data_IF_830701577549
#
_entry.id   IF_830701577549
#
_cell.length_a   1.000
_cell.length_b   1.000
_cell.length_c   1.000
_cell.angle_alpha   90.00
_cell.angle_beta   90.00
_cell.angle_gamma   90.00
#
_symmetry.space_group_name_H-M   'P 1'
#
loop_
_entity.id
_entity.type
_entity.pdbx_description
1 polymer ?
#
# COMPACT_ATOMS: atom_id res chain seq x y z
N UNK A 1 -9.02 -43.29 20.24
CA UNK A 1 -9.56 -42.43 19.66
C UNK A 1 -8.14 -41.79 18.83
N UNK A 2 -7.77 -42.18 17.70
CA UNK A 2 -6.85 -42.14 16.71
C UNK A 2 -6.73 -40.85 15.89
N UNK A 3 -6.53 -40.15 16.08
CA UNK A 3 -6.09 -38.91 14.87
C UNK A 3 -5.23 -38.95 14.02
N UNK A 4 -5.96 -39.55 12.91
CA UNK A 4 -5.44 -39.61 11.54
C UNK A 4 -5.08 -38.61 11.06
N UNK A 5 -3.97 -38.31 11.23
CA UNK A 5 -3.32 -36.74 10.35
C UNK A 5 -3.92 -37.27 8.93
N UNK A 6 -4.53 -36.55 8.18
CA UNK A 6 -4.19 -36.08 6.63
C UNK A 6 -3.36 -35.57 6.20
N UNK A 7 -2.10 -36.08 6.09
CA UNK A 7 -1.31 -34.71 5.35
C UNK A 7 -1.70 -34.82 4.21
N UNK A 8 -2.46 -33.52 3.64
CA UNK A 8 -3.02 -33.25 2.49
C UNK A 8 -1.37 -32.82 1.40
N UNK A 9 -1.10 -33.84 1.21
CA UNK A 9 0.40 -34.05 0.14
C UNK A 9 -0.52 -33.46 -1.33
N UNK A 10 -0.28 -32.36 -1.61
CA UNK A 10 -0.71 -31.91 -2.84
C UNK A 10 -1.76 -31.46 -2.97
N UNK A 11 -1.89 -29.83 -3.02
CA UNK A 11 -2.55 -28.83 -3.55
C UNK A 11 -2.33 -28.59 -4.77
N UNK A 12 -2.14 -28.67 -5.35
CA UNK A 12 -2.23 -29.10 -6.86
C UNK A 12 -2.22 -27.22 -7.25
N UNK A 13 -0.68 -26.72 -7.59
CA UNK A 13 -0.85 -25.41 -8.13
C UNK A 13 -1.86 -25.39 -8.86
N UNK A 14 -3.43 -24.49 -8.86
CA UNK A 14 -4.40 -24.32 -9.71
C UNK A 14 -3.68 -23.19 -10.01
N UNK A 15 -3.13 -23.61 -11.70
CA UNK A 15 -2.75 -22.49 -12.67
C UNK A 15 -4.20 -21.09 -12.78
N UNK A 16 -3.53 -20.28 -12.58
CA UNK A 16 -5.09 -18.81 -13.08
C UNK A 16 -5.46 -19.09 -14.13
N UNK A 17 -6.84 -19.49 -14.24
CA UNK A 17 -8.15 -19.46 -15.42
C UNK A 17 -7.19 -18.35 -16.20
N UNK A 18 -7.41 -18.94 -17.99
CA UNK A 18 -6.84 -18.24 -18.94
C UNK A 18 -7.38 -16.94 -19.05
N UNK A 19 -8.15 -16.53 -18.69
CA UNK A 19 -8.75 -15.27 -18.43
C UNK A 19 -7.91 -14.15 -17.33
N UNK A 20 -7.56 -15.06 -16.50
CA UNK A 20 -6.49 -13.78 -15.23
C UNK A 20 -5.32 -13.44 -16.69
N UNK A 21 -4.74 -14.05 -17.25
CA UNK A 21 -3.59 -13.72 -17.74
C UNK A 21 -4.24 -12.63 -19.05
N UNK A 22 -5.34 -12.50 -19.62
CA UNK A 22 -5.56 -12.32 -20.47
C UNK A 22 -5.72 -10.44 -19.69
N UNK A 23 -6.54 -10.76 -18.21
CA UNK A 23 -6.65 -9.46 -17.84
C UNK A 23 -5.42 -8.86 -17.82
N UNK A 24 -4.71 -9.38 -16.96
CA UNK A 24 -3.01 -8.89 -16.71
C UNK A 24 -2.79 -8.31 -18.35
N UNK A 25 -2.89 -8.69 -19.28
CA UNK A 25 -2.01 -8.51 -20.34
C UNK A 25 -2.54 -7.61 -20.61
N UNK A 26 -3.82 -7.30 -20.70
CA UNK A 26 -5.08 -6.21 -21.70
C UNK A 26 -4.46 -4.93 -20.26
N UNK A 27 -4.26 -5.03 -19.00
CA UNK A 27 -4.30 -3.92 -18.16
C UNK A 27 -2.84 -3.57 -18.65
N UNK A 28 -1.84 -4.86 -18.71
CA UNK A 28 -0.41 -4.25 -19.18
C UNK A 28 -0.19 -3.42 -20.66
N UNK A 29 -1.32 -3.81 -21.54
CA UNK A 29 -1.44 -3.25 -22.91
C UNK A 29 -1.69 -1.69 -22.65
N UNK A 30 -2.80 -1.59 -22.13
CA UNK A 30 -3.32 -0.47 -22.32
C UNK A 30 -3.05 0.52 -21.24
N UNK A 31 -1.85 -0.06 -19.97
CA UNK A 31 -1.09 0.52 -19.45
C UNK A 31 0.61 1.35 -20.19
N UNK A 32 0.87 0.26 -20.87
CA UNK A 32 1.99 0.07 -21.90
C UNK A 32 1.70 1.53 -23.08
N UNK A 33 0.38 1.27 -23.52
CA UNK A 33 -0.10 2.44 -24.20
C UNK A 33 -0.26 3.81 -23.96
N UNK A 34 -0.38 3.81 -22.51
CA UNK A 34 -0.40 5.66 -21.68
C UNK A 34 1.34 5.65 -22.14
N UNK A 35 1.90 4.25 -21.15
CA UNK A 35 3.43 5.05 -21.48
C UNK A 35 4.06 5.49 -22.49
N UNK A 36 4.03 4.79 -23.69
CA UNK A 36 4.35 5.04 -25.05
C UNK A 36 4.00 6.54 -25.15
N UNK A 37 2.58 7.11 -24.93
CA UNK A 37 2.32 8.19 -25.38
C UNK A 37 2.98 9.24 -24.32
N UNK A 38 3.41 9.28 -22.95
CA UNK A 38 4.42 10.11 -22.38
C UNK A 38 5.82 10.28 -22.26
N UNK A 39 6.55 9.06 -22.97
CA UNK A 39 8.06 9.29 -23.01
C UNK A 39 8.76 9.62 -21.74
N UNK A 40 8.21 9.52 -20.90
CA UNK A 40 9.17 9.61 -19.42
C UNK A 40 9.83 7.92 -19.04
N UNK A 41 10.80 7.73 -19.18
CA UNK A 41 11.87 6.44 -18.20
C UNK A 41 11.38 5.92 -16.99
N UNK A 42 10.80 7.05 -15.96
CA UNK A 42 10.29 6.85 -14.80
C UNK A 42 9.17 6.31 -14.63
N UNK A 43 8.11 6.47 -16.15
CA UNK A 43 6.82 5.60 -16.10
C UNK A 43 6.95 4.43 -17.05
N UNK A 44 7.80 4.32 -17.46
CA UNK A 44 7.94 2.76 -17.77
C UNK A 44 8.19 1.91 -17.57
N UNK A 45 9.08 2.38 -15.91
CA UNK A 45 9.75 2.15 -14.98
C UNK A 45 8.56 0.99 -13.97
N UNK A 46 7.76 2.54 -13.44
CA UNK A 46 6.63 2.02 -12.67
C UNK A 46 5.72 1.28 -13.55
N UNK A 47 5.53 1.71 -14.57
CA UNK A 47 4.23 0.41 -15.42
C UNK A 47 5.04 -0.89 -15.72
N UNK A 48 6.03 -1.14 -15.57
CA UNK A 48 7.03 -2.77 -15.83
C UNK A 48 6.62 -3.16 -14.15
N UNK A 49 7.11 -2.26 -13.31
CA UNK A 49 7.02 -2.67 -12.19
C UNK A 49 5.29 -2.95 -11.54
N UNK A 50 4.15 -2.27 -11.97
CA UNK A 50 2.97 -1.98 -11.90
C UNK A 50 2.17 -3.75 -12.40
N UNK A 51 2.69 -4.14 -13.65
CA UNK A 51 2.42 -4.59 -14.54
C UNK A 51 2.69 -6.21 -14.42
N UNK A 52 4.45 -6.33 -13.18
CA UNK A 52 4.71 -7.44 -12.65
C UNK A 52 4.04 -7.79 -11.43
N UNK A 53 3.37 -6.79 -10.60
CA UNK A 53 3.16 -6.30 -9.47
C UNK A 53 1.24 -7.22 -9.53
N UNK A 54 1.18 -7.13 -10.79
CA UNK A 54 -0.42 -7.40 -11.14
C UNK A 54 -0.09 -9.02 -11.58
N UNK A 55 0.82 -8.96 -12.32
CA UNK A 55 1.01 -10.96 -12.74
C UNK A 55 1.40 -11.70 -11.56
N UNK A 56 2.05 -10.90 -10.40
CA UNK A 56 2.22 -11.40 -9.28
C UNK A 56 0.77 -11.87 -8.33
N UNK A 57 0.13 -10.66 -8.32
CA UNK A 57 -1.41 -11.04 -7.47
C UNK A 57 -2.20 -11.61 -7.99
N UNK A 58 -2.13 -11.63 -9.27
CA UNK A 58 -3.17 -12.50 -9.93
C UNK A 58 -2.98 -13.87 -10.19
N UNK A 59 -1.49 -14.44 -10.33
CA UNK A 59 -0.69 -15.91 -10.00
C UNK A 59 -1.16 -16.30 -8.40
N UNK A 60 -0.70 -15.31 -7.21
CA UNK A 60 -0.66 -15.49 -6.24
C UNK A 60 -1.45 -14.66 -5.68
N UNK A 61 -2.48 -14.36 -5.04
CA UNK A 61 -2.87 -13.46 -4.58
C UNK A 61 -2.58 -13.14 -2.88
N UNK A 62 -2.35 -14.22 -2.30
CA UNK A 62 -1.48 -14.12 -0.84
C UNK A 62 -0.32 -12.71 -1.25
N UNK A 63 0.66 -12.70 -2.32
CA UNK A 63 1.53 -11.62 -2.32
C UNK A 63 1.27 -10.11 -2.00
N UNK A 64 -0.19 -9.71 -2.49
CA UNK A 64 -0.93 -8.82 -2.29
C UNK A 64 -0.39 -8.04 -1.01
N UNK A 65 -0.47 -8.91 0.47
CA UNK A 65 -0.35 -8.26 1.60
C UNK A 65 1.12 -7.66 1.45
N UNK A 66 2.45 -8.81 1.32
CA UNK A 66 3.49 -8.15 1.15
C UNK A 66 3.73 -6.98 -0.15
N UNK A 67 3.36 -7.05 -1.27
CA UNK A 67 3.17 -5.58 -1.99
C UNK A 67 2.45 -4.33 -1.51
N UNK A 68 1.25 -4.35 -0.89
CA UNK A 68 0.87 -3.22 0.05
C UNK A 68 1.91 -2.75 0.99
N UNK A 69 2.48 -4.20 1.68
CA UNK A 69 3.44 -3.08 2.65
C UNK A 69 5.07 -2.75 2.09
N UNK A 70 5.23 -3.18 0.92
CA UNK A 70 6.37 -2.72 0.23
C UNK A 70 6.14 -1.65 -0.43
N UNK A 71 4.55 -1.46 -1.21
CA UNK A 71 4.18 -0.03 -1.90
C UNK A 71 4.21 1.25 -1.26
N UNK A 72 3.38 1.07 0.25
CA UNK A 72 2.57 1.43 0.57
C UNK A 72 3.95 3.67 1.16
N UNK A 73 5.11 2.37 1.81
CA UNK A 73 5.64 4.17 1.90
C UNK A 73 6.59 4.51 0.50
N UNK A 74 6.43 4.34 -0.39
CA UNK A 74 7.12 4.49 -1.17
C UNK A 74 6.50 5.84 -2.21
N UNK A 75 5.55 6.92 -1.37
CA UNK A 75 5.23 8.59 -1.69
C UNK A 75 5.89 9.30 -2.87
N UNK A 76 7.12 8.88 -2.81
CA UNK A 76 7.85 9.54 -4.17
C UNK A 76 7.29 8.86 -5.69
N UNK A 77 6.94 7.91 -5.61
CA UNK A 77 6.01 7.49 -7.10
C UNK A 77 5.11 8.34 -7.21
N UNK A 78 4.40 9.74 -6.39
CA UNK A 78 3.57 10.41 -7.13
C UNK A 78 4.59 11.23 -8.31
N UNK A 79 5.42 11.00 -7.77
CA UNK A 79 6.34 12.07 -9.56
C UNK A 79 6.19 11.32 -10.73
N UNK A 80 6.03 10.18 -10.57
CA UNK A 80 6.12 8.85 -11.85
C UNK A 80 4.58 9.53 -12.43
N UNK A 81 3.59 10.03 -11.34
CA UNK A 81 2.24 10.54 -12.33
C UNK A 81 1.60 11.93 -12.31
N UNK A 82 2.33 12.68 -13.10
CA UNK A 82 2.13 14.31 -13.44
C UNK A 82 0.54 14.49 -13.66
N UNK A 83 -0.35 13.44 -13.10
CA UNK A 83 -1.56 13.84 -13.68
C UNK A 83 -2.24 13.70 -12.06
N UNK A 84 -3.65 14.21 -11.91
CA UNK A 84 -4.69 14.07 -10.91
C UNK A 84 -3.36 14.87 -9.92
N UNK A 85 -2.95 16.05 -9.85
CA UNK A 85 -2.04 16.71 -8.48
C UNK A 85 -3.39 17.18 -7.38
N UNK A 86 -3.17 16.86 -6.21
CA UNK A 86 -3.89 17.48 -5.40
C UNK A 86 -3.23 18.85 -5.24
N UNK A 87 -3.70 19.84 -3.88
CA UNK A 87 -2.92 20.92 -3.35
C UNK A 87 -1.92 20.44 -2.62
N UNK A 88 -1.14 21.58 -2.63
CA UNK A 88 0.15 21.60 -1.59
C UNK A 88 0.09 20.85 -0.67
N UNK A 89 0.64 20.58 0.02
CA UNK A 89 0.97 19.64 1.27
C UNK A 89 0.90 20.52 2.57
N UNK A 90 0.30 21.29 3.51
CA UNK A 90 1.00 22.22 4.21
C UNK A 90 1.79 21.85 5.31
N UNK A 91 3.14 22.28 5.25
CA UNK A 91 4.00 22.41 6.17
C UNK A 91 5.35 21.18 5.64
N UNK A 92 4.69 21.03 4.28
CA UNK A 92 5.75 20.14 3.61
C UNK A 92 6.76 20.68 3.13
N UNK A 93 6.62 21.81 2.59
CA UNK A 93 7.80 22.82 1.06
C UNK A 93 7.71 22.01 -0.16
N UNK A 94 7.12 20.61 -0.46
CA UNK A 94 6.22 20.15 -1.70
C UNK A 94 5.30 20.64 -2.35
N UNK A 95 5.15 21.14 -3.49
CA UNK A 95 4.17 21.62 -4.13
C UNK A 95 2.91 20.78 -4.50
N UNK A 96 2.00 21.16 -5.08
CA UNK A 96 1.28 20.17 -5.70
C UNK A 96 2.06 18.56 -5.78
N UNK A 97 1.11 17.85 -5.51
CA UNK A 97 1.38 16.06 -5.61
C UNK A 97 0.52 15.31 -6.54
N UNK A 98 0.84 14.01 -6.81
CA UNK A 98 -0.44 13.29 -7.71
C UNK A 98 -1.08 12.91 -6.26
N UNK A 99 -2.31 12.83 -6.46
CA UNK A 99 -3.17 11.71 -5.76
C UNK A 99 -2.97 10.03 -6.00
N UNK A 100 -2.31 9.82 -7.24
CA UNK A 100 -1.69 8.28 -7.56
C UNK A 100 -0.20 8.19 -6.47
N UNK A 101 -0.17 7.04 -6.26
CA UNK A 101 1.50 6.77 -5.65
C UNK A 101 0.96 5.39 -5.63
N UNK A 102 2.31 4.33 -5.33
CA UNK A 102 2.46 3.06 -5.50
C UNK A 102 1.42 2.28 -4.79
N UNK A 103 1.13 2.54 -3.73
CA UNK A 103 0.38 2.06 -2.27
C UNK A 103 -0.69 2.40 -3.08
N UNK A 104 -1.70 3.17 -3.41
CA UNK A 104 -3.01 3.24 -3.95
C UNK A 104 -3.02 2.53 -5.21
N UNK A 105 -2.30 2.05 -5.82
CA UNK A 105 -2.08 1.43 -7.07
C UNK A 105 -2.15 0.01 -6.40
N UNK A 106 -1.66 -0.25 -5.86
CA UNK A 106 -1.97 -1.61 -5.29
C UNK A 106 -2.65 -1.73 -3.90
N UNK A 107 -3.53 -0.92 -3.30
CA UNK A 107 -4.77 -1.48 -2.85
C UNK A 107 -6.04 -1.50 -4.49
N UNK A 108 -5.69 -0.34 -5.54
CA UNK A 108 -6.49 -0.61 -6.48
C UNK A 108 -6.68 -2.38 -6.98
N UNK A 109 -5.35 -2.37 -7.00
CA UNK A 109 -4.77 -3.63 -8.01
C UNK A 109 -5.43 -5.06 -6.74
N UNK A 110 -5.88 -4.70 -5.87
CA UNK A 110 -6.02 -5.91 -4.26
C UNK A 110 -7.24 -5.95 -4.47
N UNK A 111 -8.32 -4.55 -4.84
CA UNK A 111 -9.35 -4.52 -5.30
C UNK A 111 -9.81 -5.18 -6.24
N UNK A 112 -9.32 -5.04 -7.49
CA UNK A 112 -9.72 -5.86 -8.77
C UNK A 112 -9.78 -7.36 -8.66
N UNK A 113 -8.37 -7.67 -7.86
CA UNK A 113 -7.96 -9.07 -7.69
C UNK A 113 -8.94 -9.71 -7.15
N UNK A 114 -9.44 -9.19 -6.24
CA UNK A 114 -11.05 -9.39 -5.14
C UNK A 114 -11.99 -9.70 -6.15
N UNK A 115 -12.54 -9.05 -7.06
CA UNK A 115 -13.10 -8.58 -7.82
C UNK A 115 -13.27 -10.04 -8.81
N UNK A 116 -12.23 -9.88 -9.30
CA UNK A 116 -12.06 -10.78 -10.70
C UNK A 116 -11.97 -12.69 -9.87
N UNK A 117 -10.77 -12.45 -9.19
CA UNK A 117 -10.72 -13.76 -8.23
C UNK A 117 -11.26 -14.23 -7.16
N UNK A 118 -12.59 -14.18 -6.51
CA UNK A 118 -13.52 -13.91 -5.44
C UNK A 118 -12.73 -15.60 -4.98
N UNK A 119 -11.89 -15.18 -3.95
CA UNK A 119 -11.63 -17.09 -3.24
C UNK A 119 -12.14 -16.77 -2.20
N UNK A 120 -13.37 -16.13 -1.95
CA UNK A 120 -14.66 -16.21 -0.85
C UNK A 120 -15.90 -15.47 -1.26
N UNK A 121 -16.79 -16.32 -0.93
CA UNK A 121 -18.24 -15.52 -0.85
C UNK A 121 -18.15 -14.21 -0.37
N UNK A 122 -18.54 -13.01 -1.58
CA UNK A 122 -18.54 -11.93 -1.56
C UNK A 122 -18.96 -11.20 -0.04
N UNK A 123 -19.81 -12.15 1.11
CA UNK A 123 -21.12 -11.42 2.64
C UNK A 123 -19.64 -11.59 3.04
N UNK A 124 -18.37 -12.22 3.36
CA UNK A 124 -17.09 -12.51 3.91
C UNK A 124 -16.76 -10.67 3.92
N UNK A 125 -16.54 -10.47 3.61
CA UNK A 125 -15.77 -8.76 3.09
C UNK A 125 -15.85 -7.98 4.19
N UNK A 126 -17.27 -7.63 5.08
CA UNK A 126 -16.94 -7.21 6.13
C UNK A 126 -16.90 -8.36 7.31
N UNK A 127 -15.29 -8.00 7.62
CA UNK A 127 -15.34 -9.27 8.60
C UNK A 127 -15.64 -8.87 9.92
N UNK A 128 -16.88 -10.10 10.74
CA UNK A 128 -17.31 -9.73 11.55
C UNK A 128 -16.70 -9.28 13.01
N UNK A 129 -15.34 -8.88 12.97
CA UNK A 129 -14.64 -8.12 13.40
C UNK A 129 -15.12 -6.99 14.60
N UNK A 130 -14.81 -6.94 16.10
CA UNK A 130 -14.99 -6.52 17.40
C UNK A 130 -14.78 -5.10 16.24
N UNK A 131 -13.43 -4.51 15.52
CA UNK A 131 -13.14 -3.53 14.98
C UNK A 131 -13.97 -2.75 13.80
N UNK A 132 -15.10 -3.74 13.55
CA UNK A 132 -15.89 -3.66 12.20
C UNK A 132 -16.77 -1.71 12.94
N UNK A 133 -17.25 -2.47 13.61
CA UNK A 133 -18.57 -1.09 14.43
C UNK A 133 -17.77 0.27 14.93
N UNK A 134 -16.54 -0.20 15.55
CA UNK A 134 -15.14 1.22 15.56
C UNK A 134 -15.37 2.00 14.16
N UNK A 135 -14.66 0.87 13.53
CA UNK A 135 -14.57 1.66 11.89
C UNK A 135 -15.80 2.10 11.22
N UNK A 136 -17.29 1.90 10.99
CA UNK A 136 -18.37 2.20 10.78
C UNK A 136 -18.34 3.15 11.75
N UNK A 137 -18.43 3.25 12.61
CA UNK A 137 -18.85 4.83 13.44
C UNK A 137 -17.60 5.42 13.18
N UNK A 138 -16.50 5.33 12.79
CA UNK A 138 -15.37 6.95 12.45
C UNK A 138 -15.22 7.19 11.14
N UNK A 139 -16.03 5.93 10.36
CA UNK A 139 -16.47 6.66 8.76
C UNK A 139 -17.75 7.44 9.21
N UNK A 140 -19.07 7.04 9.52
CA UNK A 140 -19.87 7.85 10.08
C UNK A 140 -19.90 9.39 10.93
N UNK A 141 -18.67 9.60 11.45
CA UNK A 141 -18.13 11.01 11.94
C UNK A 141 -17.78 11.79 11.24
N UNK A 142 -16.55 10.87 10.48
CA UNK A 142 -16.17 11.72 9.57
C UNK A 142 -16.80 12.46 8.19
N UNK A 143 -18.03 11.46 7.60
CA UNK A 143 -19.19 11.94 6.79
C UNK A 143 -20.21 12.77 7.46
N UNK A 144 -20.32 12.78 8.43
CA UNK A 144 -21.12 13.85 9.28
C UNK A 144 -20.22 15.03 9.01
N UNK A 145 -19.40 15.43 9.76
CA UNK A 145 -18.36 16.09 10.16
C UNK A 145 -17.90 16.99 8.64
N UNK A 146 -18.07 16.22 7.47
CA UNK A 146 -17.89 16.82 6.22
C UNK A 146 -18.82 17.66 5.77
N UNK A 147 -20.58 17.66 6.51
CA UNK A 147 -21.34 18.12 6.15
C UNK A 147 -21.29 19.51 7.17
N UNK A 148 -20.32 19.84 7.71
CA UNK A 148 -20.17 21.08 8.57
C UNK A 148 -18.61 21.33 8.52
N UNK A 149 -18.18 20.87 7.03
CA UNK A 149 -16.79 21.32 6.63
C UNK A 149 -16.69 22.98 6.24
N UNK A 150 -15.98 23.92 6.47
CA UNK A 150 -15.78 25.37 5.88
C UNK A 150 -15.46 25.12 4.64
N UNK A 151 -13.94 24.07 4.68
CA UNK A 151 -13.54 24.01 3.61
C UNK A 151 -14.14 22.74 3.04
N UNK A 152 -15.02 22.38 1.77
CA UNK A 152 -15.59 21.19 1.61
C UNK A 152 -14.91 20.21 0.34
N UNK A 153 -13.93 21.18 -0.07
CA UNK A 153 -12.39 20.30 -0.87
C UNK A 153 -12.09 19.28 -0.03
N UNK A 154 -11.42 20.18 0.98
CA UNK A 154 -10.85 19.69 1.62
C UNK A 154 -11.25 18.01 2.78
N UNK A 155 -12.57 18.24 2.81
CA UNK A 155 -13.05 17.37 3.80
C UNK A 155 -13.65 16.29 2.56
N UNK A 156 -13.80 16.76 1.27
CA UNK A 156 -13.90 15.60 0.22
C UNK A 156 -12.83 14.56 0.62
N UNK A 157 -11.85 15.47 0.44
CA UNK A 157 -10.35 14.66 -0.09
C UNK A 157 -9.59 14.11 1.25
N UNK A 158 -10.00 14.18 2.60
CA UNK A 158 -10.29 13.38 3.79
C UNK A 158 -10.75 12.48 3.67
N UNK A 159 -12.05 12.46 3.29
CA UNK A 159 -13.47 11.40 3.51
C UNK A 159 -13.11 10.07 2.36
N UNK A 160 -12.46 10.46 1.25
CA UNK A 160 -12.34 9.95 0.20
C UNK A 160 -10.54 8.91 0.90
N UNK A 161 -9.67 9.90 1.35
CA UNK A 161 -8.65 9.15 1.94
C UNK A 161 -9.05 8.20 3.34
N UNK A 162 -9.94 8.25 4.04
CA UNK A 162 -10.71 7.34 5.00
C UNK A 162 -11.39 6.62 4.65
N UNK A 163 -11.71 6.68 3.09
CA UNK A 163 -12.77 5.35 2.35
C UNK A 163 -11.39 4.64 2.26
N UNK A 164 -10.58 4.91 1.61
CA UNK A 164 -9.09 4.18 1.06
C UNK A 164 -8.71 3.24 1.74
N UNK A 165 -8.68 3.95 3.29
CA UNK A 165 -7.79 3.60 4.19
C UNK A 165 -9.01 2.24 4.68
N UNK A 166 -9.98 2.13 4.76
CA UNK A 166 -11.11 1.47 5.34
C UNK A 166 -11.10 0.24 4.29
N UNK A 167 -11.38 0.57 2.89
CA UNK A 167 -11.10 -0.63 1.65
C UNK A 167 -10.00 -1.23 2.14
N UNK A 168 -8.62 -0.82 1.79
CA UNK A 168 -7.35 -1.50 2.43
C UNK A 168 -7.55 -2.35 3.15
N UNK A 169 -7.99 -1.64 5.00
CA UNK A 169 -8.33 -2.38 6.08
C UNK A 169 -9.30 -3.87 5.42
N UNK A 170 -10.23 -3.43 5.06
CA UNK A 170 -11.33 -4.62 4.58
C UNK A 170 -11.09 -5.71 3.46
N UNK A 171 -9.68 -5.29 3.00
CA UNK A 171 -8.69 -6.09 2.07
C UNK A 171 -7.86 -6.94 2.50
N UNK A 172 -7.13 -6.96 3.63
CA UNK A 172 -6.00 -7.22 4.31
C UNK A 172 -6.73 -8.77 4.42
N UNK A 173 -7.77 -9.08 5.34
CA UNK A 173 -8.54 -10.80 5.83
C UNK A 173 -8.43 -11.51 4.47
N UNK A 174 -8.78 -10.99 3.29
CA UNK A 174 -8.43 -11.75 2.17
C UNK A 174 -7.03 -12.10 1.57
N UNK A 175 -6.03 -11.30 1.26
CA UNK A 175 -4.74 -11.71 1.21
C UNK A 175 -3.76 -12.63 2.36
N UNK A 176 -3.94 -11.88 3.04
CA UNK A 176 -3.79 -12.66 4.34
C UNK A 176 -4.12 -13.48 5.33
N UNK A 177 -4.37 -15.11 4.70
CA UNK A 177 -5.19 -16.10 5.50
C UNK A 177 -4.53 -16.98 6.21
N UNK A 178 -3.10 -17.05 6.07
CA UNK A 178 -2.43 -18.43 6.79
C UNK A 178 -1.13 -17.72 7.33
N UNK A 179 -0.55 -18.56 8.20
CA UNK A 179 0.50 -18.18 8.77
C UNK A 179 1.74 -18.01 8.08
N UNK A 180 2.42 -18.20 7.04
CA UNK A 180 3.15 -17.94 5.54
C UNK A 180 2.21 -16.72 5.31
N UNK A 181 1.46 -15.96 4.52
CA UNK A 181 1.18 -14.97 4.33
C UNK A 181 1.67 -13.52 5.40
N UNK A 182 0.89 -13.83 6.50
CA UNK A 182 1.02 -12.88 7.18
C UNK A 182 2.59 -12.68 8.01
N UNK A 183 3.43 -13.86 8.16
CA UNK A 183 4.44 -13.39 7.82
C UNK A 183 5.33 -13.03 7.12
N UNK A 184 4.89 -13.24 5.93
CA UNK A 184 5.66 -12.42 4.81
C UNK A 184 5.22 -11.07 4.67
N UNK A 185 3.73 -10.59 4.78
CA UNK A 185 3.46 -9.24 5.14
C UNK A 185 4.23 -8.98 6.43
N UNK A 186 4.37 -9.22 7.23
CA UNK A 186 5.23 -8.77 8.42
C UNK A 186 6.19 -8.83 7.84
N UNK A 187 7.35 -9.43 7.70
CA UNK A 187 8.99 -9.48 6.69
C UNK A 187 9.09 -8.10 5.82
N UNK A 188 8.11 -7.93 4.92
CA UNK A 188 7.99 -6.79 3.66
C UNK A 188 7.67 -5.74 4.22
N UNK A 189 7.28 -5.48 5.90
CA UNK A 189 6.61 -4.11 6.22
C UNK A 189 8.33 -4.28 6.90
N UNK A 190 8.64 -4.74 8.23
CA UNK A 190 10.10 -4.44 8.54
C UNK A 190 10.89 -4.48 7.39
N UNK A 191 11.31 -5.02 6.68
CA UNK A 191 12.34 -4.81 5.66
C UNK A 191 12.20 -3.53 5.05
N UNK A 192 10.79 -3.28 4.20
CA UNK A 192 10.74 -1.31 3.85
C UNK A 192 11.18 -0.37 4.84
N UNK A 193 11.14 -0.96 6.47
CA UNK A 193 10.78 0.27 7.49
C UNK A 193 12.52 0.24 7.62
N UNK A 194 13.11 -1.02 7.32
CA UNK A 194 14.47 -0.96 7.70
C UNK A 194 15.18 -0.04 6.36
N UNK A 195 14.78 -0.59 4.67
CA UNK A 195 15.66 0.25 4.09
C UNK A 195 15.05 1.52 3.87
N UNK A 196 13.91 2.13 4.09
CA UNK A 196 13.74 3.64 4.76
C UNK A 196 14.47 4.30 5.82
N UNK A 197 14.47 3.83 6.54
CA UNK A 197 15.55 4.15 7.70
C UNK A 197 16.84 3.78 7.16
N UNK A 198 17.37 3.27 6.54
CA UNK A 198 18.59 3.45 5.80
C UNK A 198 18.73 5.06 5.02
N UNK A 199 17.39 4.76 4.41
CA UNK A 199 17.29 6.04 3.11
C UNK A 199 17.33 7.39 4.10
N UNK A 200 16.61 7.56 5.62
CA UNK A 200 16.77 8.59 6.12
C UNK A 200 18.13 9.34 6.76
N UNK A 201 18.94 8.00 6.99
CA UNK A 201 20.47 7.93 7.75
C UNK A 201 20.89 8.69 6.78
N UNK A 202 21.08 8.00 5.09
CA UNK A 202 21.31 8.73 4.63
C UNK A 202 20.70 9.96 4.36
N UNK A 203 20.04 10.71 4.26
CA UNK A 203 19.37 12.06 3.96
C UNK A 203 19.91 13.00 5.04
N UNK A 204 20.12 12.44 6.09
CA UNK A 204 20.78 13.07 7.42
C UNK A 204 22.15 13.10 7.61
N UNK A 205 22.72 12.16 6.86
CA UNK A 205 24.32 12.33 6.71
C UNK A 205 24.67 13.13 5.29
N UNK A 206 23.68 13.28 4.18
CA UNK A 206 24.76 14.01 2.81
C UNK A 206 23.70 15.09 2.93
N UNK A 207 22.83 15.26 3.61
CA UNK A 207 21.32 16.58 3.15
C UNK A 207 20.76 16.76 1.82
N UNK A 208 20.96 15.47 1.29
CA UNK A 208 20.66 15.21 -0.15
C UNK A 208 19.01 14.61 0.23
N UNK A 209 17.89 15.49 -0.47
CA UNK A 209 16.82 15.16 -0.06
C UNK A 209 16.09 14.48 -1.71
N UNK A 210 15.66 13.46 -1.52
CA UNK A 210 14.82 12.78 -2.86
C UNK A 210 14.17 13.88 -3.70
N UNK A 211 13.14 14.65 -3.06
CA UNK A 211 12.12 14.92 -4.06
C UNK A 211 11.65 16.02 -2.52
N UNK A 212 12.27 16.38 -1.54
CA UNK A 212 11.28 17.59 -0.79
C UNK A 212 12.40 17.94 -0.36
N UNK A 213 13.36 18.70 -1.29
CA UNK A 213 14.55 20.09 -0.66
C UNK A 213 13.70 21.07 0.47
N UNK A 214 12.99 21.59 0.30
CA UNK A 214 12.10 22.68 0.93
C UNK A 214 12.29 22.05 2.60
N UNK A 215 12.39 20.95 2.82
CA UNK A 215 12.42 20.40 4.39
C UNK A 215 14.06 20.57 5.25
N UNK A 216 14.97 20.73 4.14
CA UNK A 216 16.25 21.62 4.50
C UNK A 216 16.32 22.62 4.53
N UNK A 217 15.34 23.94 4.27
CA UNK A 217 15.68 25.08 4.03
C UNK A 217 15.35 25.82 5.62
N UNK A 218 14.30 25.58 6.24
CA UNK A 218 14.11 26.21 7.38
C UNK A 218 14.95 26.36 8.81
N UNK A 219 16.40 25.76 8.82
CA UNK A 219 17.18 25.61 10.06
C UNK A 219 16.69 24.41 10.75
N UNK A 220 15.55 23.48 10.91
CA UNK A 220 14.84 22.46 10.98
C UNK A 220 15.03 21.52 9.92
N UNK A 221 15.81 20.59 10.52
CA UNK A 221 16.45 19.65 9.21
C UNK A 221 15.31 18.79 9.81
N UNK A 222 13.80 18.68 8.61
CA UNK A 222 13.78 17.28 8.63
C UNK A 222 13.14 16.25 7.70
N UNK A 223 13.56 15.10 8.22
CA UNK A 223 13.75 13.98 6.72
C UNK A 223 12.54 13.28 6.86
N UNK A 224 12.19 13.06 5.16
CA UNK A 224 11.11 12.38 4.74
C UNK A 224 11.32 10.75 4.07
N UNK A 225 12.72 10.55 3.87
CA UNK A 225 13.13 9.98 2.71
C UNK A 225 11.65 9.76 1.86
N UNK A 226 11.20 8.70 1.54
CA UNK A 226 10.19 8.63 0.42
C UNK A 226 9.09 8.98 0.70
N UNK A 227 8.64 9.50 1.91
CA UNK A 227 6.69 10.25 2.51
C UNK A 227 7.10 11.66 2.04
N UNK A 228 5.92 12.37 1.85
CA UNK A 228 5.82 13.78 1.96
C UNK A 228 5.72 14.45 2.41
N UNK A 229 5.60 13.96 4.16
CA UNK A 229 5.40 14.65 5.14
C UNK A 229 6.58 13.62 6.08
N UNK A 230 7.58 14.44 6.82
CA UNK A 230 8.11 13.60 7.62
C UNK A 230 7.71 13.02 9.15
N UNK A 231 6.47 13.57 9.43
CA UNK A 231 5.41 12.92 10.62
C UNK A 231 5.09 11.39 10.28
N UNK A 232 4.75 11.58 8.41
CA UNK A 232 4.15 10.04 8.19
C UNK A 232 5.23 9.21 8.11
N UNK A 233 6.92 9.77 7.71
CA UNK A 233 7.74 8.62 7.90
C UNK A 233 7.65 8.62 9.33
N UNK A 234 8.18 9.46 10.07
CA UNK A 234 8.33 9.17 12.19
C UNK A 234 7.13 8.39 12.23
N UNK A 235 6.10 7.81 11.92
CA UNK A 235 4.82 7.01 12.27
C UNK A 235 5.32 5.82 11.50
N UNK A 236 5.42 5.81 9.97
CA UNK A 236 5.64 4.13 10.01
C UNK A 236 6.57 3.45 10.45
N UNK A 237 7.98 4.32 10.87
CA UNK A 237 9.02 3.67 11.57
C UNK A 237 8.76 3.58 13.04
N UNK A 238 8.17 4.25 13.75
CA UNK A 238 7.39 3.81 15.02
C UNK A 238 6.96 2.86 14.45
N UNK A 239 5.89 2.28 13.89
CA UNK A 239 5.10 1.19 13.84
C UNK A 239 6.02 0.01 12.94
N UNK A 240 6.79 0.26 12.59
CA UNK A 240 7.86 -0.64 12.06
C UNK A 240 8.50 -1.57 13.38
N UNK A 241 8.95 -0.57 14.31
CA UNK A 241 9.92 -0.79 15.47
C UNK A 241 9.00 -1.41 16.53
N UNK A 242 8.07 -1.47 16.82
CA UNK A 242 5.95 -2.13 17.38
C UNK A 242 6.45 -3.88 16.73
N UNK A 243 6.21 -3.46 15.58
CA UNK A 243 6.28 -4.97 14.69
C UNK A 243 7.41 -5.43 14.72
N UNK A 244 8.30 -5.05 14.51
CA UNK A 244 9.45 -5.83 14.67
C UNK A 244 10.11 -6.49 15.81
N UNK A 245 9.82 -5.46 17.28
CA UNK A 245 9.95 -5.59 18.48
C UNK A 245 9.15 -6.96 18.82
N UNK A 246 7.45 -7.32 18.45
CA UNK A 246 6.43 -8.52 18.94
C UNK A 246 7.06 -9.58 17.92
N UNK A 247 7.52 -9.69 16.95
CA UNK A 247 8.05 -10.47 16.38
C UNK A 247 9.35 -11.22 16.93
N UNK A 248 10.20 -10.59 17.77
CA UNK A 248 11.55 -10.75 18.04
C UNK A 248 11.12 -12.22 18.52
N UNK A 249 10.73 -11.90 19.49
CA UNK A 249 10.45 -13.59 20.00
C UNK A 249 10.04 -14.43 19.52
N UNK A 250 9.36 -14.29 17.82
CA UNK A 250 8.65 -15.63 17.50
C UNK A 250 10.47 -16.11 16.90
N UNK A 251 11.04 -14.87 16.12
CA UNK A 251 12.20 -15.18 15.59
C UNK A 251 12.76 -16.54 16.54
N UNK A 252 13.29 -16.45 17.00
CA UNK A 252 14.47 -17.05 18.03
C UNK A 252 13.77 -18.49 18.60
N UNK A 253 12.29 -18.55 18.51
CA UNK A 253 12.09 -19.79 19.15
C UNK A 253 12.13 -21.61 17.51
N UNK A 254 13.21 -21.30 16.78
CA UNK A 254 13.07 -22.46 16.34
C UNK A 254 13.38 -23.12 16.77
#
# INVERSE_FOLDING_TARGET
MSITRRLDVGRAVQLPPAEAWLVAGAIGAAVFGCAALFGHAALFASLAAGSMAAGVAFYEPRALGPLLALALPLEISKLAFPFLETRSELGGGLGATSIVDAGRLVVALAFVAWVVRPTRPRIDVLPMSPLTLPLALLFAVFALSALYALDVSAARTESLRLLFSLGSFALVPFFVRDKPSLRWTLYAFVFSAGALAIAGIYQQLTDTFFWNPGLGLYGERRINATFADPNHFARFLLEAIVLATMLWPFAHRR
#
